data_IF_735017642595
#
_entry.id   IF_735017642595
#
_cell.length_a   1.000
_cell.length_b   1.000
_cell.length_c   1.000
_cell.angle_alpha   90.00
_cell.angle_beta   90.00
_cell.angle_gamma   90.00
#
_symmetry.space_group_name_H-M   'P 1'
#
loop_
_entity.id
_entity.type
_entity.pdbx_description
1 polymer ?
#
# COMPACT_ATOMS: atom_id res chain seq x y z
N UNK A 1 -3.52 -71.87 23.77
CA UNK A 1 -3.30 -71.37 25.27
C UNK A 1 -2.22 -70.18 24.73
N UNK A 2 -2.76 -69.18 25.01
CA UNK A 2 -3.86 -68.31 25.40
C UNK A 2 -2.74 -66.83 25.24
N UNK A 3 -3.68 -66.06 24.99
CA UNK A 3 -4.34 -64.78 25.69
C UNK A 3 -3.63 -63.63 25.48
N UNK A 4 -4.24 -62.82 24.42
CA UNK A 4 -4.44 -61.53 23.92
C UNK A 4 -4.32 -60.63 25.59
N UNK A 5 -3.53 -59.58 25.01
CA UNK A 5 -3.91 -58.52 25.99
C UNK A 5 -2.55 -57.54 24.78
N UNK A 6 -3.59 -56.46 24.49
CA UNK A 6 -4.90 -55.49 24.83
C UNK A 6 -4.16 -54.24 24.18
N UNK A 7 -5.39 -53.99 24.09
CA UNK A 7 -5.34 -52.59 23.09
C UNK A 7 -5.94 -52.01 23.90
N UNK A 8 -5.48 -50.76 24.45
CA UNK A 8 -6.24 -49.52 25.19
C UNK A 8 -5.21 -48.51 24.77
N UNK A 9 -4.78 -47.84 24.55
CA UNK A 9 -3.84 -46.12 24.79
C UNK A 9 -4.15 -45.20 23.18
N UNK A 10 -5.29 -45.10 22.29
CA UNK A 10 -5.42 -44.07 21.53
C UNK A 10 -6.56 -43.22 21.47
N UNK A 11 -6.77 -42.71 22.74
CA UNK A 11 -8.14 -42.23 22.94
C UNK A 11 -7.95 -40.64 23.71
N UNK A 12 -7.18 -40.56 24.51
CA UNK A 12 -6.36 -39.38 24.75
C UNK A 12 -6.06 -38.12 24.44
N UNK A 13 -5.55 -38.18 23.16
CA UNK A 13 -4.60 -37.23 22.49
C UNK A 13 -5.15 -36.32 21.48
N UNK A 14 -6.87 -36.70 20.87
CA UNK A 14 -7.49 -35.77 20.47
C UNK A 14 -8.02 -34.56 20.88
N UNK A 15 -8.36 -34.73 22.22
CA UNK A 15 -8.89 -33.36 23.02
C UNK A 15 -8.32 -32.25 23.35
N UNK A 16 -7.01 -32.61 23.57
CA UNK A 16 -6.40 -31.54 24.33
C UNK A 16 -5.86 -30.68 23.46
N UNK A 17 -6.19 -30.74 21.62
CA UNK A 17 -5.89 -29.75 20.61
C UNK A 17 -7.20 -29.05 20.59
N UNK A 18 -8.66 -29.02 20.95
CA UNK A 18 -9.65 -28.61 20.85
C UNK A 18 -9.71 -27.74 22.25
N UNK A 19 -8.99 -28.34 22.92
CA UNK A 19 -9.46 -26.93 24.17
C UNK A 19 -8.81 -25.77 24.02
N UNK A 20 -7.36 -26.34 23.46
CA UNK A 20 -6.62 -25.21 23.77
C UNK A 20 -6.59 -24.15 22.23
N UNK A 21 -7.48 -24.66 21.67
CA UNK A 21 -8.07 -23.70 20.19
C UNK A 21 -9.51 -22.81 20.48
N UNK A 22 -10.28 -23.61 21.31
CA UNK A 22 -11.71 -22.71 22.29
C UNK A 22 -10.80 -22.07 22.97
N UNK A 23 -10.05 -22.32 23.72
CA UNK A 23 -9.24 -21.29 24.61
C UNK A 23 -8.57 -20.35 24.10
N UNK A 24 -8.46 -20.08 22.91
CA UNK A 24 -7.47 -18.85 21.77
C UNK A 24 -8.87 -18.42 21.05
N UNK A 25 -9.75 -18.58 20.78
CA UNK A 25 -10.91 -17.79 20.43
C UNK A 25 -11.79 -17.22 21.76
N UNK A 26 -11.95 -17.65 22.96
CA UNK A 26 -12.76 -16.62 23.98
C UNK A 26 -11.67 -15.79 24.37
N UNK A 27 -10.03 -15.81 23.92
CA UNK A 27 -9.45 -14.33 24.28
C UNK A 27 -9.80 -13.04 23.39
N UNK A 28 -10.07 -13.60 22.52
CA UNK A 28 -10.42 -12.31 21.25
C UNK A 28 -11.67 -11.75 21.77
N UNK A 29 -12.35 -12.02 23.03
CA UNK A 29 -13.48 -11.30 23.24
C UNK A 29 -13.60 -10.10 24.29
N UNK A 30 -12.35 -10.26 24.53
CA UNK A 30 -12.00 -8.75 26.07
C UNK A 30 -11.53 -7.59 25.28
N UNK A 31 -10.12 -7.86 24.29
CA UNK A 31 -9.77 -6.80 23.92
C UNK A 31 -10.06 -6.61 22.86
N UNK A 32 -10.92 -5.48 22.42
CA UNK A 32 -11.44 -4.60 21.40
C UNK A 32 -10.25 -4.45 20.02
N UNK A 33 -9.88 -5.72 19.89
CA UNK A 33 -9.27 -5.02 18.60
C UNK A 33 -10.25 -3.96 17.81
N UNK A 34 -9.92 -2.94 17.31
CA UNK A 34 -10.52 -1.89 16.24
C UNK A 34 -11.16 -2.78 15.55
N UNK A 35 -12.31 -2.97 15.01
CA UNK A 35 -13.03 -3.82 14.32
C UNK A 35 -12.11 -2.51 13.07
N UNK A 36 -11.53 -2.89 12.01
CA UNK A 36 -10.76 -2.37 10.82
C UNK A 36 -11.45 -2.18 9.70
N UNK A 37 -13.02 -2.54 9.79
CA UNK A 37 -13.54 -2.79 8.34
C UNK A 37 -13.86 -1.58 8.24
N UNK A 38 -13.89 -0.57 8.70
CA UNK A 38 -14.06 0.81 8.48
C UNK A 38 -12.91 2.19 8.40
N UNK A 39 -12.60 1.74 7.16
CA UNK A 39 -11.62 2.58 7.23
C UNK A 39 -11.18 3.68 6.84
N UNK A 40 -12.20 4.41 6.10
CA UNK A 40 -13.03 5.64 6.02
C UNK A 40 -12.91 6.20 7.07
N UNK A 41 -14.20 5.91 8.12
CA UNK A 41 -13.64 6.55 9.25
C UNK A 41 -12.81 6.62 10.28
N UNK A 42 -11.39 5.60 9.55
CA UNK A 42 -10.35 6.22 10.65
C UNK A 42 -9.72 7.40 10.58
N UNK A 43 -9.54 7.80 9.12
CA UNK A 43 -8.92 9.06 8.88
C UNK A 43 -9.86 10.25 8.33
N UNK A 44 -11.06 10.02 9.01
CA UNK A 44 -12.05 10.98 9.06
C UNK A 44 -12.04 11.30 10.40
N UNK A 45 -11.65 10.38 11.65
CA UNK A 45 -11.78 10.83 12.71
C UNK A 45 -10.56 11.07 13.54
N UNK A 46 -9.36 11.01 12.76
CA UNK A 46 -7.92 10.96 13.46
C UNK A 46 -7.64 12.21 13.74
N UNK A 47 -7.25 12.97 14.08
CA UNK A 47 -6.85 14.36 14.75
C UNK A 47 -5.36 15.00 13.62
N UNK A 48 -4.68 14.13 13.78
CA UNK A 48 -3.38 14.21 12.45
C UNK A 48 -3.83 13.40 11.43
N UNK A 49 -4.47 13.86 10.22
CA UNK A 49 -4.76 13.60 9.29
C UNK A 49 -4.31 14.65 8.19
N UNK A 50 -3.09 14.22 7.41
CA UNK A 50 -2.43 14.53 6.27
C UNK A 50 -3.43 14.76 5.03
N UNK A 51 -3.95 15.27 4.11
CA UNK A 51 -4.24 15.12 2.24
C UNK A 51 -4.02 16.01 1.83
N UNK A 52 -4.04 15.56 0.64
CA UNK A 52 -3.13 15.78 -0.83
C UNK A 52 -3.84 15.12 -2.14
N UNK A 53 -3.19 15.67 -3.17
CA UNK A 53 -3.95 15.06 -4.44
C UNK A 53 -2.31 14.67 -4.99
N UNK A 54 -2.63 13.59 -5.95
CA UNK A 54 -1.53 13.15 -6.91
C UNK A 54 -2.41 13.75 -8.57
N UNK A 55 -1.52 14.14 -8.81
CA UNK A 55 -1.42 14.61 -10.60
C UNK A 55 -1.21 13.53 -11.47
N UNK A 56 -1.31 13.58 -12.78
CA UNK A 56 -0.43 12.65 -13.52
C UNK A 56 0.34 13.39 -13.77
N UNK A 57 1.43 12.54 -14.10
CA UNK A 57 3.21 12.72 -14.36
C UNK A 57 3.53 13.48 -15.22
N UNK A 58 3.02 13.64 -16.51
CA UNK A 58 3.44 14.33 -17.28
C UNK A 58 1.92 14.83 -18.37
N UNK A 59 1.77 15.72 -19.59
CA UNK A 59 0.96 16.52 -20.28
C UNK A 59 0.36 15.69 -20.70
N UNK A 60 1.33 14.42 -21.30
CA UNK A 60 0.65 13.70 -22.25
C UNK A 60 -0.59 12.74 -21.26
N UNK A 61 -0.12 12.02 -20.05
CA UNK A 61 -1.07 11.33 -19.36
C UNK A 61 -1.76 12.41 -18.77
N UNK A 62 -1.89 13.65 -18.34
CA UNK A 62 -2.95 14.59 -18.05
C UNK A 62 -4.10 14.60 -19.13
N UNK A 63 -3.62 14.37 -20.80
CA UNK A 63 -4.90 14.60 -21.93
C UNK A 63 -5.31 13.23 -21.89
N UNK A 64 -4.25 12.38 -21.25
CA UNK A 64 -5.38 11.24 -21.65
C UNK A 64 -5.93 10.73 -20.67
N UNK A 65 -6.15 10.84 -19.59
CA UNK A 65 -6.79 10.82 -18.29
C UNK A 65 -7.30 11.85 -17.54
N UNK A 66 -8.38 12.82 -18.67
CA UNK A 66 -8.30 14.20 -18.00
C UNK A 66 -9.47 14.12 -16.89
N UNK A 67 -10.41 13.13 -16.54
CA UNK A 67 -11.06 12.57 -15.44
C UNK A 67 -10.74 12.55 -14.20
N UNK A 68 -9.42 12.02 -14.11
CA UNK A 68 -8.93 11.44 -13.05
C UNK A 68 -8.85 12.43 -12.08
N UNK A 69 -8.86 11.84 -10.85
CA UNK A 69 -8.51 12.19 -9.78
C UNK A 69 -8.00 11.46 -8.44
N UNK A 70 -6.89 11.61 -8.11
CA UNK A 70 -6.55 10.92 -6.65
C UNK A 70 -6.39 11.52 -5.84
N UNK A 71 -7.09 11.13 -4.47
CA UNK A 71 -6.95 11.93 -3.34
C UNK A 71 -6.30 10.99 -2.30
N UNK A 72 -5.30 11.33 -1.61
CA UNK A 72 -4.41 10.97 -0.60
C UNK A 72 -5.05 11.22 0.92
N UNK A 73 -5.40 10.36 1.39
CA UNK A 73 -5.63 10.73 3.12
C UNK A 73 -4.72 9.94 3.94
N UNK A 74 -3.68 10.66 4.87
CA UNK A 74 -2.91 9.73 5.80
C UNK A 74 -3.31 9.83 6.92
N UNK A 75 -3.84 9.31 8.03
CA UNK A 75 -3.90 9.60 9.44
C UNK A 75 -2.46 8.94 10.16
N UNK A 76 -1.79 9.99 10.72
CA UNK A 76 -0.25 9.69 11.05
C UNK A 76 -1.05 9.01 12.35
N UNK A 77 -0.88 8.22 12.89
CA UNK A 77 -1.34 7.38 14.02
C UNK A 77 -0.30 6.57 14.96
N UNK A 78 1.30 6.50 14.41
CA UNK A 78 2.12 5.65 14.97
C UNK A 78 2.11 5.77 16.07
N UNK A 79 2.62 6.57 16.86
CA UNK A 79 3.07 6.66 18.40
C UNK A 79 1.73 6.21 19.24
N UNK A 80 0.48 6.17 18.76
CA UNK A 80 -0.92 5.18 19.25
C UNK A 80 -1.16 4.13 18.86
N UNK A 81 -0.98 3.55 17.90
CA UNK A 81 -1.11 2.41 17.38
C UNK A 81 -0.21 1.59 16.46
N UNK A 82 1.11 2.48 16.30
CA UNK A 82 2.76 1.38 15.64
C UNK A 82 1.87 1.68 14.25
N UNK A 83 1.37 2.25 13.57
CA UNK A 83 1.23 2.41 12.10
C UNK A 83 0.63 3.63 11.91
N UNK A 84 0.54 4.04 10.74
CA UNK A 84 -0.18 5.16 10.44
C UNK A 84 -1.37 4.60 9.22
N UNK A 85 -2.52 4.83 8.98
CA UNK A 85 -2.92 4.50 7.70
C UNK A 85 -2.69 5.40 6.61
N UNK A 86 -2.97 4.79 5.48
CA UNK A 86 -2.61 5.60 3.97
C UNK A 86 -3.98 5.32 3.69
N UNK A 87 -4.79 5.97 2.93
CA UNK A 87 -5.81 5.97 2.22
C UNK A 87 -5.33 7.01 1.04
N UNK A 88 -5.86 5.60 -0.39
CA UNK A 88 -5.76 6.42 -1.59
C UNK A 88 -7.68 6.09 -2.19
N UNK A 89 -7.50 6.77 -2.67
CA UNK A 89 -9.30 6.99 -3.48
C UNK A 89 -9.17 7.88 -4.74
N UNK A 90 -9.16 6.88 -5.99
CA UNK A 90 -9.42 6.98 -7.10
C UNK A 90 -10.62 6.82 -7.80
N UNK A 91 -10.74 8.38 -8.93
CA UNK A 91 -12.04 8.06 -9.59
C UNK A 91 -11.55 8.37 -10.78
N UNK A 92 -12.25 8.00 -11.79
CA UNK A 92 -12.06 8.64 -13.51
C UNK A 92 -10.89 8.06 -13.95
N UNK A 93 -10.46 6.59 -13.15
CA UNK A 93 -8.95 6.00 -14.34
C UNK A 93 -9.41 5.09 -15.34
N UNK A 94 -8.64 4.71 -15.63
CA UNK A 94 -8.85 3.35 -16.40
C UNK A 94 -9.35 2.15 -15.75
N UNK A 95 -10.24 1.71 -16.17
CA UNK A 95 -11.44 0.53 -15.98
C UNK A 95 -10.21 -1.14 -15.96
N UNK A 96 -10.46 -1.62 -14.61
CA UNK A 96 -9.91 -2.92 -14.67
C UNK A 96 -8.05 -2.81 -14.59
N UNK A 97 -7.18 -1.49 -14.16
CA UNK A 97 -6.16 -1.23 -13.93
C UNK A 97 -5.41 -1.31 -12.36
N UNK A 98 -4.40 -2.03 -12.73
CA UNK A 98 -3.62 -2.10 -10.90
C UNK A 98 -2.68 -0.69 -11.64
N UNK A 99 -2.72 -0.27 -10.23
CA UNK A 99 -1.11 0.85 -9.61
C UNK A 99 -0.89 0.30 -8.88
N UNK A 100 0.76 0.91 -8.68
CA UNK A 100 1.51 -0.02 -7.69
C UNK A 100 1.72 1.65 -7.12
N UNK A 101 2.04 1.77 -5.79
CA UNK A 101 2.17 2.76 -4.99
C UNK A 101 3.69 2.72 -4.04
N UNK A 102 4.31 3.31 -4.52
CA UNK A 102 5.55 4.16 -4.13
C UNK A 102 5.80 5.04 -2.94
N UNK A 103 6.40 5.43 -2.16
CA UNK A 103 6.71 6.27 -0.94
C UNK A 103 8.19 6.74 -1.85
N UNK A 104 8.37 8.24 -2.11
CA UNK A 104 9.57 8.45 -2.73
C UNK A 104 10.48 9.51 -1.97
N UNK A 105 11.53 9.89 -2.24
CA UNK A 105 12.48 11.25 -1.87
C UNK A 105 11.78 12.16 -2.62
N UNK A 106 12.02 11.42 -3.81
CA UNK A 106 11.56 13.10 -4.99
C UNK A 106 10.56 12.66 -6.16
N UNK A 107 9.82 13.57 -6.25
CA UNK A 107 8.17 12.30 -6.53
C UNK A 107 8.03 12.80 -7.90
N UNK A 108 9.30 13.20 -8.84
CA UNK A 108 9.27 13.12 -10.70
C UNK A 108 11.36 12.51 -10.72
N UNK A 109 11.21 11.87 -11.95
CA UNK A 109 12.26 11.22 -11.96
C UNK A 109 13.46 12.15 -11.93
N UNK A 110 14.48 12.07 -11.65
CA UNK A 110 14.96 10.67 -10.84
C UNK A 110 14.81 10.86 -9.40
N UNK A 111 14.23 9.52 -9.08
CA UNK A 111 13.09 9.52 -7.71
C UNK A 111 13.93 9.29 -6.66
N UNK A 112 15.18 8.97 -6.52
CA UNK A 112 16.16 8.68 -5.45
C UNK A 112 15.71 7.69 -5.36
N UNK A 113 15.37 7.68 -3.68
CA UNK A 113 15.06 6.43 -2.86
C UNK A 113 13.95 6.16 -2.95
N UNK A 114 13.20 4.83 -3.01
CA UNK A 114 11.75 4.47 -3.23
C UNK A 114 11.55 3.71 -2.49
N UNK A 115 10.06 3.31 -1.54
CA UNK A 115 9.81 1.99 -1.00
C UNK A 115 8.35 1.68 -1.67
N UNK A 116 8.23 0.68 -1.97
CA UNK A 116 7.34 0.12 -2.85
C UNK A 116 5.97 0.10 -1.36
N UNK A 117 4.72 0.48 -1.40
CA UNK A 117 3.46 0.14 -0.21
C UNK A 117 2.50 -0.13 -0.78
N UNK A 118 2.07 -1.03 -1.40
CA UNK A 118 0.61 -1.62 -2.14
C UNK A 118 0.54 -1.23 -3.47
N UNK A 119 -0.79 -1.56 -3.51
CA UNK A 119 -1.37 -1.45 -4.97
C UNK A 119 -3.16 -0.84 -4.77
N UNK A 120 -3.20 -0.23 -5.76
CA UNK A 120 -4.60 0.24 -5.94
C UNK A 120 -5.12 -0.30 -7.71
N UNK A 121 -6.60 -1.32 -7.04
CA UNK A 121 -6.88 -1.71 -8.23
C UNK A 121 -8.23 -0.66 -8.73
N UNK A 122 -8.08 -0.75 -9.90
CA UNK A 122 -9.60 0.52 -10.54
C UNK A 122 -10.75 -1.49 -11.05
N UNK A 123 -11.74 -0.60 -10.85
CA UNK A 123 -13.02 -1.37 -10.85
C UNK A 123 -13.91 -1.21 -12.27
N UNK A 124 -14.68 -1.65 -12.84
CA UNK A 124 -15.11 -1.58 -14.63
C UNK A 124 -15.33 -0.05 -14.38
N UNK A 125 -15.48 0.39 -13.33
CA UNK A 125 -16.36 2.10 -13.63
C UNK A 125 -14.49 2.84 -13.67
N UNK A 126 -13.48 2.70 -13.27
CA UNK A 126 -12.42 3.50 -12.85
C UNK A 126 -12.47 4.05 -11.40
N UNK A 127 -13.23 3.40 -10.68
CA UNK A 127 -12.68 3.77 -9.16
C UNK A 127 -12.08 2.74 -8.79
N UNK A 128 -11.35 2.86 -7.99
CA UNK A 128 -10.15 2.53 -7.09
C UNK A 128 -10.04 3.00 -5.42
N UNK A 129 -9.87 2.37 -3.98
CA UNK A 129 -9.45 2.14 -3.14
C UNK A 129 -8.31 1.09 -3.01
N UNK A 130 -7.51 2.29 -1.95
CA UNK A 130 -6.67 1.25 -0.60
C UNK A 130 -6.18 1.46 0.11
N UNK A 131 -6.49 0.83 1.16
CA UNK A 131 -5.95 0.90 2.81
C UNK A 131 -4.88 0.73 2.45
N UNK A 132 -3.83 1.27 3.29
CA UNK A 132 -2.04 0.61 3.62
C UNK A 132 -1.88 1.21 4.88
N UNK A 133 -1.83 -0.09 5.56
CA UNK A 133 -0.84 0.28 7.24
C UNK A 133 0.56 0.10 7.53
N UNK A 134 1.11 1.21 7.29
CA UNK A 134 2.80 1.57 6.95
C UNK A 134 2.82 2.64 7.99
N UNK A 135 3.93 2.24 8.29
CA UNK A 135 5.03 3.63 8.88
C UNK A 135 5.27 4.68 7.99
N UNK A 136 4.53 5.95 8.21
CA UNK A 136 4.70 7.37 7.15
C UNK A 136 5.25 8.30 7.65
N UNK A 137 4.96 8.80 8.67
CA UNK A 137 5.41 9.39 9.76
C UNK A 137 7.31 9.57 9.96
N UNK A 138 8.18 8.22 9.87
CA UNK A 138 9.23 7.82 10.14
C UNK A 138 9.89 7.33 8.88
N UNK A 139 9.12 7.48 7.61
CA UNK A 139 9.26 6.58 6.25
C UNK A 139 10.85 7.62 5.85
N UNK A 140 11.99 6.49 5.72
CA UNK A 140 13.18 6.84 5.25
C UNK A 140 13.96 5.37 4.68
N UNK A 141 14.65 6.17 3.53
CA UNK A 141 15.44 4.88 3.20
C UNK A 141 16.94 5.14 3.87
N UNK A 142 17.62 4.28 3.80
CA UNK A 142 19.41 4.41 4.54
C UNK A 142 20.17 3.67 3.03
N UNK A 143 20.83 4.55 2.59
CA UNK A 143 21.68 4.20 1.46
C UNK A 143 23.30 4.43 1.77
N UNK A 144 23.92 3.97 0.62
CA UNK A 144 25.80 4.25 1.07
C UNK A 144 25.68 5.13 -0.09
N UNK A 145 26.55 5.87 0.12
CA UNK A 145 27.17 7.49 -0.81
C UNK A 145 28.46 7.36 -0.74
N UNK A 146 29.21 7.02 -1.32
CA UNK A 146 30.83 6.82 -1.40
C UNK A 146 31.38 5.60 0.18
N UNK A 147 31.22 5.84 1.19
CA UNK A 147 31.81 4.69 2.22
C UNK A 147 30.91 5.18 3.35
N UNK A 148 29.78 6.42 3.32
CA UNK A 148 28.88 7.01 4.41
C UNK A 148 27.63 6.43 3.62
N UNK A 149 26.98 6.43 5.02
CA UNK A 149 25.91 5.50 5.23
C UNK A 149 24.58 7.17 5.23
N UNK A 150 24.23 7.55 4.45
CA UNK A 150 22.96 8.81 4.07
C UNK A 150 21.53 8.48 4.41
N UNK A 151 20.93 8.99 5.09
CA UNK A 151 19.34 9.11 5.22
C UNK A 151 18.71 9.83 4.59
N UNK A 152 17.39 9.03 3.62
CA UNK A 152 16.61 9.86 2.65
C UNK A 152 15.28 9.87 3.20
N UNK A 153 15.09 11.29 3.16
CA UNK A 153 13.59 11.06 3.52
C UNK A 153 12.38 10.82 2.75
N UNK A 154 11.21 9.81 2.60
CA UNK A 154 10.43 9.25 1.92
C UNK A 154 9.39 9.68 2.07
N UNK A 155 8.95 11.47 1.72
CA UNK A 155 8.11 12.03 2.15
C UNK A 155 7.21 12.39 0.90
N UNK A 156 7.65 11.94 -0.15
CA UNK A 156 6.50 11.70 -1.49
C UNK A 156 5.89 10.55 -1.86
N UNK A 157 4.87 11.27 -2.76
CA UNK A 157 4.32 9.79 -3.52
C UNK A 157 4.25 9.83 -4.66
N UNK A 158 4.58 8.15 -5.69
CA UNK A 158 4.04 8.25 -7.05
C UNK A 158 3.02 6.69 -6.94
N UNK A 159 2.54 6.94 -7.64
CA UNK A 159 1.99 5.55 -8.66
C UNK A 159 2.17 5.32 -9.73
N UNK A 160 2.83 3.75 -10.17
CA UNK A 160 3.14 3.26 -11.23
C UNK A 160 1.75 2.82 -11.93
N UNK A 161 1.58 2.66 -13.26
CA UNK A 161 1.13 1.40 -14.05
C UNK A 161 1.60 -0.15 -13.66
N UNK A 162 0.93 -0.61 -12.83
CA UNK A 162 1.46 -2.02 -12.57
C UNK A 162 2.01 -3.26 -13.27
N UNK A 163 1.35 -3.19 -14.66
CA UNK A 163 1.39 -3.40 -16.18
C UNK A 163 1.98 -2.69 -16.97
N UNK A 164 3.68 -2.80 -17.78
CA UNK A 164 3.59 -1.82 -18.53
C UNK A 164 2.64 -1.35 -19.71
N UNK A 165 2.13 -2.87 -19.96
CA UNK A 165 0.75 -2.86 -21.11
C UNK A 165 -0.16 -2.01 -20.83
N UNK A 166 -0.57 -1.63 -19.48
CA UNK A 166 -1.46 -0.67 -19.24
C UNK A 166 -1.69 0.73 -19.46
N UNK A 167 -0.16 0.95 -20.16
CA UNK A 167 -0.11 2.09 -20.52
C UNK A 167 -0.08 2.46 -21.70
N UNK A 168 -0.37 1.27 -22.82
CA UNK A 168 -0.36 1.57 -24.31
C UNK A 168 -1.31 2.23 -24.71
N UNK A 169 -2.64 2.76 -23.98
CA UNK A 169 -3.30 3.40 -24.24
C UNK A 169 -3.10 5.15 -24.40
N UNK A 170 -2.41 5.26 -23.65
CA UNK A 170 -2.27 6.55 -23.93
C UNK A 170 -0.98 6.98 -24.17
N UNK A 171 0.59 6.15 -24.55
CA UNK A 171 1.90 6.16 -24.90
C UNK A 171 2.05 5.25 -26.31
N UNK A 172 1.04 4.36 -26.97
CA UNK A 172 1.26 3.49 -28.05
C UNK A 172 1.67 2.18 -27.49
N UNK A 173 1.53 1.02 -28.08
CA UNK A 173 2.10 -0.14 -27.48
C UNK A 173 3.48 0.03 -27.63
N UNK A 174 3.79 -0.75 -26.47
CA UNK A 174 5.68 -0.36 -26.04
C UNK A 174 5.46 0.64 -26.08
N UNK A 175 4.98 2.02 -26.03
CA UNK A 175 5.90 3.27 -26.09
C UNK A 175 6.22 4.13 -24.45
N UNK A 176 6.12 3.68 -23.36
CA UNK A 176 6.30 3.82 -22.11
C UNK A 176 7.34 3.18 -21.92
N UNK A 177 8.23 3.30 -20.58
CA UNK A 177 9.35 2.85 -20.55
C UNK A 177 8.83 1.73 -19.40
N UNK A 178 9.45 0.78 -19.24
CA UNK A 178 9.21 -0.43 -18.30
C UNK A 178 10.22 -0.10 -16.92
N UNK A 179 9.69 0.30 -16.01
CA UNK A 179 10.55 0.43 -14.46
C UNK A 179 10.51 -0.95 -13.71
N UNK A 180 12.05 -1.01 -13.30
CA UNK A 180 12.18 -2.22 -13.17
C UNK A 180 12.12 -2.86 -11.72
N UNK A 181 11.19 -1.99 -10.93
CA UNK A 181 11.24 -2.39 -9.34
C UNK A 181 9.78 -2.44 -8.68
N UNK A 182 8.96 -2.69 -9.37
CA UNK A 182 7.65 -2.87 -8.80
C UNK A 182 7.84 -4.55 -7.77
N UNK A 183 7.97 -4.56 -7.18
CA UNK A 183 7.81 -5.87 -6.06
C UNK A 183 7.94 -6.96 -6.42
N UNK A 184 7.02 -7.41 -7.49
CA UNK A 184 6.97 -8.72 -8.24
C UNK A 184 7.15 -8.63 -9.80
N UNK A 185 7.43 -7.98 -10.63
CA UNK A 185 7.56 -7.41 -12.13
C UNK A 185 7.56 -6.25 -12.27
N UNK A 186 7.85 -5.88 -13.56
CA UNK A 186 8.48 -4.71 -14.11
C UNK A 186 7.23 -3.95 -13.68
N UNK A 187 7.42 -2.72 -13.51
CA UNK A 187 6.20 -1.69 -13.81
C UNK A 187 6.01 -0.45 -15.53
N UNK A 188 4.74 -0.24 -15.47
CA UNK A 188 4.94 1.15 -16.74
C UNK A 188 5.26 2.19 -16.47
N UNK A 189 4.73 3.23 -17.08
CA UNK A 189 5.75 4.61 -16.47
C UNK A 189 4.66 5.02 -15.15
N UNK A 190 5.31 5.93 -14.86
CA UNK A 190 5.28 6.60 -13.34
C UNK A 190 3.40 7.32 -13.59
N UNK A 191 2.38 7.32 -13.70
CA UNK A 191 1.29 7.21 -14.01
C UNK A 191 0.73 8.73 -12.75
N UNK A 192 1.40 8.67 -11.71
CA UNK A 192 0.99 9.76 -10.54
C UNK A 192 1.92 10.43 -10.22
N UNK A 193 1.79 11.68 -9.41
CA UNK A 193 2.75 11.47 -8.11
C UNK A 193 2.30 12.86 -7.52
N UNK A 194 3.12 13.40 -6.46
CA UNK A 194 2.80 14.27 -5.95
C UNK A 194 3.09 16.06 -5.88
N UNK A 195 4.01 15.45 -6.66
CA UNK A 195 4.42 17.08 -7.53
C UNK A 195 4.04 18.62 -7.35
N UNK A 196 2.44 18.68 -7.57
CA UNK A 196 1.86 19.63 -7.40
C UNK A 196 1.98 20.21 -5.51
N UNK A 197 2.45 19.43 -4.88
CA UNK A 197 2.81 20.07 -3.29
C UNK A 197 3.76 20.21 -2.89
N UNK A 198 5.02 20.46 -4.25
CA UNK A 198 5.86 21.19 -4.07
C UNK A 198 6.11 22.69 -3.93
N UNK A 199 6.79 23.65 -3.17
CA UNK A 199 8.28 22.82 -2.83
C UNK A 199 8.16 22.28 -1.63
N UNK A 200 6.95 21.85 -1.06
CA UNK A 200 6.99 21.67 0.69
C UNK A 200 6.04 19.55 0.20
N UNK A 201 6.99 19.10 0.93
CA UNK A 201 6.46 17.47 0.83
C UNK A 201 5.01 17.38 1.30
N UNK A 202 4.30 16.59 0.70
CA UNK A 202 3.05 16.35 1.36
C UNK A 202 3.12 15.59 2.47
N UNK A 203 3.97 14.73 2.84
CA UNK A 203 4.17 13.60 4.28
C UNK A 203 5.34 14.13 4.98
N UNK A 204 5.22 13.99 6.23
CA UNK A 204 6.31 14.67 7.39
C UNK A 204 7.47 14.04 7.00
#
# INVERSE_FOLDING_TARGET
>A
MGIIKGIATLAAGALAGAAVYAGVSTLDGGVGVPEFDKVGDYTSTARNVVRFKLAPSSDQLARCMPKVKVDVAVALTTDAKGFDVFDVNMTGAPPNTSFTIFLLEVPASPFGAAEYIGDVNTDRKGNGKAELKLIVEEAFSSTIVGKDRVRKELNHVGMWFADPKDDDFCLGEGGGPVTPFDGDNEAGVQAFNSAPSLPKAPLP
#
